data_IF_284970186073
#
_entry.id   IF_284970186073
#
_cell.length_a   1.000
_cell.length_b   1.000
_cell.length_c   1.000
_cell.angle_alpha   90.00
_cell.angle_beta   90.00
_cell.angle_gamma   90.00
#
_symmetry.space_group_name_H-M   'P 1'
#
loop_
_entity.id
_entity.type
_entity.pdbx_description
1 polymer ?
#
# COMPACT_ATOMS: atom_id res chain seq x y z
N UNK A 1 4.95 3.89 -4.10
CA UNK A 1 4.00 4.38 -4.51
C UNK A 1 3.10 4.39 -3.33
N UNK A 2 2.06 5.25 -3.09
CA UNK A 2 1.19 5.48 -1.92
C UNK A 2 -0.23 5.16 -2.45
N UNK A 3 -1.14 4.64 -1.58
CA UNK A 3 -2.51 4.46 -1.56
C UNK A 3 -3.41 4.69 -0.18
N UNK A 4 -3.62 5.89 -0.45
CA UNK A 4 -4.62 6.03 0.78
C UNK A 4 -6.15 5.79 0.55
N UNK A 5 -7.06 5.07 1.64
CA UNK A 5 -8.39 4.62 1.51
C UNK A 5 -9.02 5.28 2.25
N UNK A 6 -10.34 4.93 2.10
CA UNK A 6 -11.37 5.66 3.03
C UNK A 6 -11.41 5.03 4.60
N UNK A 7 -11.24 3.56 4.03
CA UNK A 7 -11.45 2.92 5.26
C UNK A 7 -10.60 1.64 5.35
N UNK A 8 -10.24 1.01 6.64
CA UNK A 8 -9.40 -0.38 6.58
C UNK A 8 -9.92 -1.59 5.56
N UNK A 9 -11.23 -1.35 5.38
CA UNK A 9 -11.77 -3.01 4.55
C UNK A 9 -11.02 -2.63 3.32
N UNK A 10 -11.29 -1.49 2.92
CA UNK A 10 -10.72 -0.96 1.10
C UNK A 10 -9.61 -1.10 1.42
N UNK A 11 -8.27 -1.17 2.00
CA UNK A 11 -7.16 -0.64 1.75
C UNK A 11 -6.57 -2.86 1.80
N UNK A 12 -7.09 -3.02 3.00
CA UNK A 12 -6.97 -4.61 3.29
C UNK A 12 -7.34 -5.26 1.87
N UNK A 13 -8.27 -4.99 1.37
CA UNK A 13 -8.99 -5.73 -0.10
C UNK A 13 -7.95 -5.29 -1.15
N UNK A 14 -7.52 -3.82 -1.51
CA UNK A 14 -6.70 -3.74 -2.18
C UNK A 14 -4.93 -4.53 -1.78
N UNK A 15 -4.59 -4.39 -0.82
CA UNK A 15 -3.31 -5.15 0.02
C UNK A 15 -3.54 -6.48 -0.69
N UNK A 16 -4.82 -7.44 -0.54
CA UNK A 16 -4.79 -8.71 -0.84
C UNK A 16 -4.95 -9.21 -2.26
N UNK A 17 -5.60 -7.88 -3.06
CA UNK A 17 -5.63 -8.31 -4.31
C UNK A 17 -4.38 -7.92 -5.02
N UNK A 18 -3.59 -7.65 -4.84
CA UNK A 18 -2.45 -6.81 -5.59
C UNK A 18 -0.85 -6.91 -4.88
N UNK A 19 -0.89 -7.45 -3.58
CA UNK A 19 0.57 -8.21 -3.21
C UNK A 19 0.85 -9.77 -3.60
N UNK A 20 1.92 -9.75 -4.76
CA UNK A 20 2.33 -10.81 -5.14
C UNK A 20 1.97 -11.26 -6.49
N UNK A 21 0.78 -9.93 -7.30
CA UNK A 21 0.41 -9.97 -8.62
C UNK A 21 2.11 -9.50 -8.99
N UNK A 22 1.76 -9.88 -10.57
CA UNK A 22 2.79 -9.48 -11.77
C UNK A 22 2.18 -8.21 -12.39
N UNK A 23 2.96 -6.62 -12.42
CA UNK A 23 2.67 -6.38 -13.27
C UNK A 23 3.94 -5.86 -14.43
N UNK A 24 3.77 -5.48 -15.60
CA UNK A 24 5.11 -5.36 -16.28
C UNK A 24 5.88 -6.91 -15.86
N UNK A 25 6.28 -7.47 -15.72
CA UNK A 25 7.30 -8.47 -15.01
C UNK A 25 7.80 -8.43 -13.79
N UNK A 26 7.34 -7.50 -13.00
CA UNK A 26 7.59 -7.32 -11.64
C UNK A 26 6.49 -7.83 -10.69
N UNK A 27 7.21 -8.74 -9.44
CA UNK A 27 6.21 -8.91 -8.49
C UNK A 27 6.14 -7.54 -7.86
N UNK A 28 4.56 -7.06 -7.59
CA UNK A 28 4.17 -6.42 -6.57
C UNK A 28 4.19 -6.82 -5.33
N UNK A 29 4.85 -5.55 -4.13
CA UNK A 29 4.77 -6.05 -3.22
C UNK A 29 3.81 -4.90 -1.95
N UNK A 30 2.54 -5.05 -1.80
CA UNK A 30 1.93 -4.47 -1.07
C UNK A 30 1.62 -4.32 0.50
N UNK A 31 1.96 -3.48 0.99
CA UNK A 31 2.16 -3.32 2.73
C UNK A 31 1.74 -2.05 3.17
N UNK A 32 0.98 -2.26 4.06
CA UNK A 32 0.75 -1.16 5.01
C UNK A 32 1.56 -0.28 5.34
N UNK A 33 1.17 1.26 5.15
CA UNK A 33 1.90 2.40 5.95
C UNK A 33 1.82 2.40 7.20
N UNK A 34 2.04 3.38 7.74
CA UNK A 34 1.48 4.03 9.13
C UNK A 34 1.12 5.21 8.46
N UNK A 35 -0.18 6.24 8.65
CA UNK A 35 -0.75 7.19 8.67
C UNK A 35 0.19 8.54 8.91
N UNK A 36 0.23 8.34 10.18
CA UNK A 36 1.29 9.43 10.84
C UNK A 36 2.30 9.75 9.96
N UNK A 37 3.11 8.61 9.76
CA UNK A 37 4.58 9.17 8.80
C UNK A 37 4.24 9.31 7.27
N UNK A 38 3.06 9.09 6.93
CA UNK A 38 2.65 9.58 6.01
C UNK A 38 2.06 11.08 5.46
N UNK A 39 1.49 11.17 6.65
CA UNK A 39 0.84 12.90 6.78
C UNK A 39 2.08 13.49 7.06
N UNK A 40 3.06 12.97 7.61
CA UNK A 40 4.43 13.75 8.08
C UNK A 40 5.63 14.04 7.42
N UNK A 41 5.26 13.24 5.89
CA UNK A 41 6.24 13.09 4.92
C UNK A 41 7.26 12.36 4.84
N UNK A 42 7.35 11.81 6.17
CA UNK A 42 8.75 10.41 6.30
C UNK A 42 8.26 9.74 5.79
N UNK A 43 8.35 8.95 4.50
CA UNK A 43 8.55 8.11 3.92
C UNK A 43 10.05 7.02 3.39
N UNK A 44 10.75 7.23 4.99
CA UNK A 44 12.00 6.37 4.86
C UNK A 44 12.07 5.11 6.02
N UNK A 45 10.36 4.51 5.32
CA UNK A 45 9.79 2.45 5.95
C UNK A 45 11.12 1.73 5.80
#
# INVERSE_FOLDING_TARGET
>A
VFLEYADVDGSTKARAGLNGRKFGGNQVVAVFYPENKFAQGDYEG
#
